data_IF_005728444925
#
_entry.id   IF_005728444925
#
_cell.length_a   1.000
_cell.length_b   1.000
_cell.length_c   1.000
_cell.angle_alpha   90.00
_cell.angle_beta   90.00
_cell.angle_gamma   90.00
#
_symmetry.space_group_name_H-M   'P 1'
#
loop_
_entity.id
_entity.type
_entity.pdbx_description
1 polymer ?
#
# COMPACT_ATOMS: atom_id res chain seq x y z
N UNK A 1 -72.10 25.02 -10.69
CA UNK A 1 -70.32 25.37 -10.78
C UNK A 1 -69.53 25.26 -9.60
N UNK A 2 -68.85 24.35 -9.27
CA UNK A 2 -67.90 24.23 -8.44
C UNK A 2 -66.67 25.03 -8.92
N UNK A 3 -66.36 26.04 -7.50
CA UNK A 3 -65.16 26.76 -7.74
C UNK A 3 -63.44 25.52 -7.29
N UNK A 4 -62.52 26.03 -8.64
CA UNK A 4 -61.31 25.13 -8.52
C UNK A 4 -60.80 25.78 -7.44
N UNK A 5 -61.03 26.19 -6.64
CA UNK A 5 -60.75 27.07 -5.39
C UNK A 5 -61.08 25.66 -3.98
N UNK A 6 -62.12 24.88 -4.86
CA UNK A 6 -62.48 24.16 -3.53
C UNK A 6 -61.98 22.77 -3.51
N UNK A 7 -61.20 22.66 -5.31
CA UNK A 7 -60.21 21.28 -5.02
C UNK A 7 -59.19 21.25 -4.35
N UNK A 8 -58.33 22.58 -4.62
CA UNK A 8 -57.16 22.83 -3.63
C UNK A 8 -56.94 22.20 -2.39
N UNK A 9 -58.00 23.08 -1.51
CA UNK A 9 -58.02 22.35 -0.14
C UNK A 9 -58.44 21.19 0.22
N UNK A 10 -59.52 20.37 -0.28
CA UNK A 10 -59.84 19.61 -0.22
C UNK A 10 -59.01 18.42 -0.33
N UNK A 11 -57.15 18.50 -1.39
CA UNK A 11 -56.78 17.65 -1.63
C UNK A 11 -54.92 18.57 -1.94
N UNK A 12 -54.81 18.75 -0.48
CA UNK A 12 -53.61 19.32 -0.66
C UNK A 12 -52.05 18.21 -1.55
N UNK A 13 -52.04 19.01 -2.08
CA UNK A 13 -50.35 18.25 -2.91
C UNK A 13 -49.14 18.44 -2.09
N UNK A 14 -49.23 16.79 -2.41
CA UNK A 14 -48.04 16.71 -1.36
C UNK A 14 -46.47 17.21 -1.46
N UNK A 15 -46.14 17.81 -0.64
CA UNK A 15 -44.91 18.55 -0.45
C UNK A 15 -43.90 18.00 -0.88
N UNK A 16 -43.12 18.51 -1.74
CA UNK A 16 -41.65 17.48 -2.47
C UNK A 16 -40.40 17.78 -1.93
N UNK A 17 -40.43 18.29 -0.18
CA UNK A 17 -39.49 18.36 0.01
C UNK A 17 -38.31 17.08 0.77
N UNK A 18 -39.30 16.04 0.23
CA UNK A 18 -38.28 14.80 0.96
C UNK A 18 -37.11 14.28 -0.12
N UNK A 19 -36.97 14.57 -1.71
CA UNK A 19 -36.19 13.95 -2.39
C UNK A 19 -34.77 14.53 -2.30
N UNK A 20 -34.43 16.18 -1.69
CA UNK A 20 -33.54 16.63 -1.88
C UNK A 20 -32.49 15.97 -0.98
N UNK A 21 -32.91 15.91 0.32
CA UNK A 21 -31.81 15.05 1.38
C UNK A 21 -31.20 13.57 1.28
N UNK A 22 -32.59 12.73 0.51
CA UNK A 22 -31.74 11.82 0.38
C UNK A 22 -30.62 12.00 -1.10
N UNK A 23 -30.71 13.09 -1.93
CA UNK A 23 -29.62 12.58 -3.11
C UNK A 23 -28.12 13.24 -2.34
N UNK A 24 -28.09 14.12 -1.28
CA UNK A 24 -27.11 14.72 -0.80
C UNK A 24 -26.32 13.67 0.64
N UNK A 25 -27.45 13.34 1.09
CA UNK A 25 -27.17 11.57 2.23
C UNK A 25 -26.13 10.68 0.81
N UNK A 26 -26.65 10.64 -0.66
CA UNK A 26 -26.46 9.50 -1.07
C UNK A 26 -25.11 9.71 -1.97
N UNK A 27 -25.05 10.84 -2.06
CA UNK A 27 -23.68 12.03 -2.56
C UNK A 27 -22.58 12.11 -1.27
N UNK A 28 -22.48 12.10 -0.48
CA UNK A 28 -21.85 12.43 0.84
C UNK A 28 -21.46 10.64 1.07
N UNK A 29 -22.13 9.70 1.20
CA UNK A 29 -21.87 8.52 1.46
C UNK A 29 -20.79 7.66 0.08
N UNK A 30 -21.41 7.91 -1.23
CA UNK A 30 -20.28 7.57 -2.38
C UNK A 30 -18.82 8.29 -2.06
N UNK A 31 -18.83 9.84 -1.80
CA UNK A 31 -17.95 10.46 -1.33
C UNK A 31 -16.89 9.66 -0.76
N UNK A 32 -17.57 9.62 0.39
CA UNK A 32 -16.40 8.94 1.73
C UNK A 32 -16.53 7.24 1.18
N UNK A 33 -17.60 6.34 0.40
CA UNK A 33 -17.11 5.32 0.53
C UNK A 33 -15.66 5.31 -0.34
N UNK A 34 -15.59 6.14 -1.46
CA UNK A 34 -14.61 6.40 -2.97
C UNK A 34 -13.73 6.83 -2.01
N UNK A 35 -13.11 7.52 -0.69
CA UNK A 35 -12.25 8.33 -0.40
C UNK A 35 -11.53 7.00 0.81
N UNK A 36 -12.23 5.92 1.17
CA UNK A 36 -11.77 5.17 1.49
C UNK A 36 -11.01 3.68 1.18
N UNK A 37 -11.87 3.46 -0.09
CA UNK A 37 -10.95 2.82 -1.19
C UNK A 37 -10.08 3.77 -1.74
N UNK A 38 -9.98 4.74 -1.61
CA UNK A 38 -8.35 4.95 -2.55
C UNK A 38 -7.36 4.90 -1.48
N UNK A 39 -7.94 5.92 -0.41
CA UNK A 39 -7.18 5.47 1.00
C UNK A 39 -6.12 4.15 1.48
N UNK A 40 -7.47 2.92 1.13
CA UNK A 40 -7.05 1.51 1.17
C UNK A 40 -6.16 1.08 -0.04
N UNK A 41 -6.51 1.36 -0.96
CA UNK A 41 -5.45 1.17 -2.28
C UNK A 41 -3.97 2.00 -2.17
N UNK A 42 -4.41 3.09 -1.55
CA UNK A 42 -2.94 3.46 -1.77
C UNK A 42 -2.38 2.91 -0.38
N UNK A 43 -2.95 2.84 0.84
CA UNK A 43 -2.19 2.24 1.42
C UNK A 43 -1.49 0.59 1.07
N UNK A 44 -2.04 0.07 0.39
CA UNK A 44 -2.24 -1.28 -0.02
C UNK A 44 -0.85 -1.07 -0.75
N UNK A 45 -0.78 -0.08 -1.43
CA UNK A 45 0.38 0.01 -2.36
C UNK A 45 1.91 0.33 -1.68
N UNK A 46 1.97 1.28 -0.77
CA UNK A 46 2.75 1.67 -0.03
C UNK A 46 3.43 1.05 1.00
N UNK A 47 3.01 -0.54 1.10
CA UNK A 47 3.44 -1.07 2.46
C UNK A 47 4.74 -2.15 1.81
N UNK A 48 5.54 -2.12 2.74
CA UNK A 48 6.31 -3.86 2.73
C UNK A 48 5.94 -4.95 2.76
N UNK A 49 6.08 -5.56 1.80
CA UNK A 49 5.66 -6.53 1.99
C UNK A 49 6.36 -7.53 1.34
N UNK A 50 6.51 -8.95 2.85
CA UNK A 50 7.38 -10.22 3.21
C UNK A 50 6.41 -11.41 3.15
N UNK A 51 7.41 -12.38 3.19
CA UNK A 51 7.03 -13.66 2.91
C UNK A 51 8.18 -14.37 3.86
N UNK A 52 8.31 -15.48 4.57
CA UNK A 52 8.80 -16.59 5.21
C UNK A 52 8.61 -17.80 4.22
N UNK A 53 9.97 -17.95 3.76
CA UNK A 53 9.65 -19.61 3.63
C UNK A 53 10.89 -20.13 4.26
N UNK A 54 9.76 -21.65 4.37
CA UNK A 54 11.23 -22.08 5.49
C UNK A 54 11.16 -23.63 4.06
N UNK A 55 12.59 -23.62 4.19
CA UNK A 55 13.44 -25.05 3.24
C UNK A 55 14.06 -26.31 3.98
N UNK A 56 12.79 -27.10 4.13
CA UNK A 56 13.07 -28.43 5.38
C UNK A 56 14.44 -29.16 4.38
N UNK A 57 15.08 -29.25 3.53
CA UNK A 57 15.55 -30.13 2.80
C UNK A 57 17.16 -29.62 2.61
N UNK A 58 17.52 -28.32 3.44
CA UNK A 58 18.78 -27.76 2.99
C UNK A 58 19.84 -29.04 3.46
N UNK A 59 20.95 -29.00 2.59
CA UNK A 59 22.46 -29.30 2.91
C UNK A 59 22.95 -29.25 4.51
N UNK A 60 23.95 -30.51 5.06
CA UNK A 60 24.12 -30.35 6.73
C UNK A 60 25.12 -29.06 6.51
N UNK A 61 24.76 -28.44 7.21
CA UNK A 61 25.33 -26.76 7.80
C UNK A 61 24.85 -25.52 7.70
N UNK A 62 23.70 -25.33 6.75
CA UNK A 62 22.76 -24.44 6.78
C UNK A 62 21.54 -24.82 7.78
N UNK A 63 21.97 -25.65 8.38
CA UNK A 63 20.53 -25.36 9.67
C UNK A 63 20.76 -23.93 10.29
N UNK A 64 19.13 -23.80 10.30
CA UNK A 64 18.94 -22.12 10.98
C UNK A 64 19.94 -21.11 10.00
N UNK A 65 19.91 -20.86 8.94
CA UNK A 65 20.52 -20.41 8.06
C UNK A 65 19.63 -19.16 6.93
N UNK A 66 19.72 -18.52 7.34
CA UNK A 66 18.68 -17.50 7.05
C UNK A 66 19.44 -16.59 5.81
N UNK A 67 18.35 -15.92 4.85
CA UNK A 67 18.45 -15.53 3.89
C UNK A 67 17.72 -14.79 3.39
N UNK A 68 17.83 -13.20 3.41
CA UNK A 68 16.91 -12.11 3.35
C UNK A 68 16.80 -11.98 1.87
N UNK A 69 15.53 -12.19 1.05
CA UNK A 69 15.36 -12.06 -0.42
C UNK A 69 15.02 -10.65 -0.73
N UNK A 70 15.39 -9.33 -0.93
CA UNK A 70 15.12 -7.94 -1.06
C UNK A 70 14.96 -8.24 -3.06
N UNK A 71 13.68 -7.80 -3.09
CA UNK A 71 13.33 -7.87 -4.51
C UNK A 71 12.18 -6.53 -5.02
N UNK A 72 12.52 -6.12 -6.48
CA UNK A 72 11.69 -5.61 -7.16
C UNK A 72 10.99 -4.22 -5.99
N UNK A 73 12.18 -3.48 -5.90
CA UNK A 73 12.01 -2.08 -4.96
C UNK A 73 11.78 -1.62 -5.68
N UNK A 74 11.76 -1.23 -6.81
CA UNK A 74 11.06 0.02 -8.21
C UNK A 74 11.52 1.52 -7.87
N UNK A 75 12.26 1.42 -7.22
CA UNK A 75 13.28 3.03 -6.84
C UNK A 75 11.85 3.43 -5.77
N UNK A 76 11.50 2.76 -4.80
CA UNK A 76 10.74 3.43 -3.98
C UNK A 76 11.05 3.27 -2.72
N UNK A 77 11.31 4.79 -1.77
CA UNK A 77 11.63 4.43 -0.43
C UNK A 77 10.82 4.33 0.60
N UNK A 78 11.10 3.50 1.29
CA UNK A 78 10.87 3.01 2.59
C UNK A 78 11.11 3.78 3.69
N UNK A 79 10.42 4.93 4.00
CA UNK A 79 11.23 5.98 5.29
C UNK A 79 12.25 6.44 4.39
N UNK A 80 12.65 7.39 5.02
CA UNK A 80 14.03 8.80 5.00
C UNK A 80 14.91 7.58 4.81
N UNK A 81 16.05 7.42 3.78
CA UNK A 81 16.94 6.89 3.45
C UNK A 81 17.02 5.30 3.53
N UNK A 82 15.47 4.99 3.61
CA UNK A 82 15.10 3.51 3.67
C UNK A 82 14.99 3.05 4.40
N UNK A 83 15.04 3.74 5.68
CA UNK A 83 15.49 3.00 7.15
C UNK A 83 14.30 1.90 7.85
N UNK A 84 13.47 2.37 7.58
CA UNK A 84 11.88 0.99 7.30
C UNK A 84 12.30 0.11 7.11
N UNK A 85 12.98 -0.19 5.56
CA UNK A 85 13.50 -1.13 4.97
C UNK A 85 14.49 -2.03 5.49
N UNK A 86 15.31 -1.05 5.66
CA UNK A 86 16.97 -1.44 6.45
C UNK A 86 16.83 -2.06 7.96
N UNK A 87 15.64 -1.51 8.72
CA UNK A 87 15.79 -1.90 10.15
C UNK A 87 14.75 -3.16 10.34
N UNK A 88 13.62 -2.89 8.68
CA UNK A 88 13.19 -4.59 9.09
C UNK A 88 13.95 -5.74 8.52
N UNK A 89 15.04 -5.47 7.48
CA UNK A 89 15.80 -6.84 7.46
C UNK A 89 17.20 -7.08 8.10
N UNK A 90 17.40 -5.68 9.06
CA UNK A 90 17.74 -6.21 10.72
C UNK A 90 17.56 -7.16 11.36
N UNK A 91 16.42 -6.68 11.65
CA UNK A 91 15.03 -7.76 12.60
C UNK A 91 15.00 -9.33 12.59
N UNK A 92 15.06 -9.28 10.96
CA UNK A 92 15.44 -10.45 10.33
C UNK A 92 16.02 -11.83 10.88
N UNK A 93 17.38 -10.97 11.46
CA UNK A 93 18.90 -11.61 11.79
C UNK A 93 18.93 -12.37 10.26
N UNK A 94 19.25 -11.71 9.41
CA UNK A 94 20.12 -12.90 8.13
C UNK A 94 21.57 -12.55 8.04
N UNK A 95 21.84 -14.01 7.90
CA UNK A 95 23.11 -14.83 7.64
C UNK A 95 23.72 -14.09 6.28
N UNK A 96 23.07 -13.56 5.33
CA UNK A 96 23.00 -13.22 3.84
C UNK A 96 21.78 -12.61 3.59
N UNK A 97 22.01 -11.63 2.78
CA UNK A 97 21.01 -10.37 2.00
C UNK A 97 21.48 -10.70 0.14
N UNK A 98 20.88 -10.78 -0.59
CA UNK A 98 20.40 -11.50 -1.33
C UNK A 98 19.46 -10.34 -2.49
N UNK A 99 19.72 -9.40 -2.96
CA UNK A 99 19.30 -8.38 -4.03
C UNK A 99 18.87 -8.54 -5.36
N UNK A 100 17.93 -9.17 -5.70
CA UNK A 100 17.28 -9.82 -7.20
C UNK A 100 16.32 -9.14 -7.87
N UNK A 101 16.60 -8.82 -9.15
CA UNK A 101 15.63 -7.88 -9.63
C UNK A 101 15.84 -6.71 -9.74
N UNK A 102 14.91 -5.61 -10.08
CA UNK A 102 15.10 -4.04 -10.70
C UNK A 102 15.05 -3.59 -9.69
N UNK A 103 15.90 -3.20 -8.91
CA UNK A 103 16.28 -1.85 -7.92
C UNK A 103 15.82 -1.10 -8.19
N UNK A 104 15.54 -0.17 -10.21
CA UNK A 104 15.91 0.81 -10.95
C UNK A 104 14.97 1.23 -11.92
N UNK A 105 13.91 2.10 -11.96
CA UNK A 105 13.14 1.93 -12.69
C UNK A 105 13.15 3.19 -13.74
N UNK A 106 14.44 4.29 -13.13
CA UNK A 106 14.53 5.55 -14.01
C UNK A 106 16.33 5.80 -13.83
N UNK A 107 16.48 6.46 -14.36
CA UNK A 107 18.16 6.67 -14.27
C UNK A 107 18.86 7.79 -12.91
N UNK A 108 17.74 8.65 -12.90
CA UNK A 108 17.67 9.70 -11.97
C UNK A 108 17.54 9.10 -10.49
N UNK A 109 17.04 7.96 -10.20
CA UNK A 109 16.94 6.99 -8.95
C UNK A 109 18.67 6.40 -8.09
N UNK A 110 19.41 6.45 -9.58
CA UNK A 110 20.45 5.76 -8.96
C UNK A 110 21.38 6.43 -7.75
N UNK A 111 20.97 7.76 -6.96
CA UNK A 111 21.45 8.24 -5.88
C UNK A 111 21.11 7.47 -4.92
N UNK A 112 19.94 6.87 -4.92
CA UNK A 112 19.57 6.21 -3.75
C UNK A 112 20.30 4.48 -3.90
N UNK A 113 21.06 3.91 -4.14
CA UNK A 113 21.33 2.47 -4.54
C UNK A 113 22.33 2.19 -3.54
N UNK A 114 23.65 3.54 -3.77
CA UNK A 114 24.62 3.32 -2.87
C UNK A 114 24.53 3.30 -1.14
N UNK A 115 23.20 4.19 -0.96
CA UNK A 115 22.61 3.95 0.22
C UNK A 115 21.66 2.59 0.92
N UNK A 116 20.94 2.52 -0.22
CA UNK A 116 20.72 0.99 0.23
C UNK A 116 21.57 -0.18 0.43
N UNK A 117 22.68 0.09 -0.54
CA UNK A 117 23.33 -1.35 -0.92
C UNK A 117 24.64 -0.88 0.32
N UNK A 118 24.73 0.13 0.83
CA UNK A 118 26.14 0.09 1.69
C UNK A 118 24.90 0.19 3.38
N UNK A 119 23.42 0.25 3.29
CA UNK A 119 23.04 -0.24 4.96
C UNK A 119 22.72 -1.71 5.10
N UNK A 120 22.42 -2.64 3.48
CA UNK A 120 22.60 -3.75 3.80
C UNK A 120 23.37 -4.47 4.20
N UNK A 121 24.52 -3.91 3.54
CA UNK A 121 26.13 -4.42 3.85
C UNK A 121 26.68 -4.52 4.83
N UNK A 122 25.81 -3.56 5.58
CA UNK A 122 26.06 -3.27 6.77
C UNK A 122 25.62 -4.14 8.40
N UNK A 123 24.62 -4.91 7.66
CA UNK A 123 24.03 -5.86 8.22
C UNK A 123 24.29 -7.44 8.10
N UNK A 124 24.33 -7.88 6.40
CA UNK A 124 25.15 -9.47 6.38
C UNK A 124 26.03 -8.95 5.11
N UNK A 125 26.49 -10.45 4.69
CA UNK A 125 27.22 -10.44 3.38
C UNK A 125 26.36 -10.28 1.92
N UNK A 126 26.27 -9.11 1.44
CA UNK A 126 25.08 -8.48 0.49
C UNK A 126 25.49 -9.28 -1.07
N UNK A 127 24.76 -9.48 -1.99
CA UNK A 127 25.07 -10.04 -2.82
C UNK A 127 23.58 -9.46 -3.61
N UNK A 128 24.33 -8.66 -5.34
CA UNK A 128 23.74 -8.28 -6.09
C UNK A 128 23.42 -9.33 -7.06
N UNK A 129 22.05 -9.40 -7.27
CA UNK A 129 21.77 -10.41 -8.97
C UNK A 129 21.14 -9.60 -9.49
N UNK A 130 21.85 -9.53 -11.25
CA UNK A 130 20.93 -8.48 -11.98
C UNK A 130 20.35 -9.54 -13.31
#
# INVERSE_FOLDING_TARGET
>A
MIKESDWNERYPRPRRRRRRRGCLTRLVTTVLVLGLLVGWFWWQQNGLSSETITVSSAPDGFDGYRIAVVSDLHAKEFGEGNRVLLDYVRDLEPDLVAVVGDILHEPDQMSMIPAVAKGLAAIAPTYYVT
#
